data_IF_554330480330
#
_entry.id   IF_554330480330
#
_cell.length_a   1.000
_cell.length_b   1.000
_cell.length_c   1.000
_cell.angle_alpha   90.00
_cell.angle_beta   90.00
_cell.angle_gamma   90.00
#
_symmetry.space_group_name_H-M   'P 1'
#
loop_
_entity.id
_entity.type
_entity.pdbx_description
1 polymer ?
#
# COMPACT_ATOMS: atom_id res chain seq x y z
N UNK A 1 21.29 -18.08 1.22
CA UNK A 1 20.11 -17.00 0.77
C UNK A 1 19.23 -16.94 1.54
N UNK A 2 18.41 -16.32 2.30
CA UNK A 2 17.20 -16.46 3.23
C UNK A 2 15.94 -16.33 2.15
N UNK A 3 15.31 -17.07 2.42
CA UNK A 3 14.22 -17.70 1.39
C UNK A 3 13.29 -16.35 1.66
N UNK A 4 12.86 -15.94 2.83
CA UNK A 4 12.43 -14.89 2.69
C UNK A 4 12.46 -13.46 2.17
N UNK A 5 13.40 -13.52 2.53
CA UNK A 5 14.18 -12.51 1.60
C UNK A 5 14.20 -12.31 -0.42
N UNK A 6 14.61 -13.31 -0.64
CA UNK A 6 13.95 -13.63 -2.12
C UNK A 6 12.75 -13.41 -2.13
N UNK A 7 12.12 -14.10 -1.71
CA UNK A 7 10.50 -14.01 -1.96
C UNK A 7 10.11 -12.56 -1.76
N UNK A 8 10.66 -11.48 -0.86
CA UNK A 8 10.23 -10.49 -0.38
C UNK A 8 10.36 -9.54 -2.26
N UNK A 9 11.94 -9.80 -2.18
CA UNK A 9 12.45 -9.48 -3.61
C UNK A 9 11.96 -9.41 -4.61
N UNK A 10 11.24 -10.73 -4.78
CA UNK A 10 10.12 -11.23 -6.07
C UNK A 10 9.02 -10.68 -5.98
N UNK A 11 8.21 -10.60 -4.71
CA UNK A 11 6.80 -9.80 -4.37
C UNK A 11 6.84 -8.37 -5.12
N UNK A 12 8.52 -7.79 -4.78
CA UNK A 12 8.43 -6.08 -4.85
C UNK A 12 8.54 -6.09 -6.75
N UNK A 13 9.50 -6.95 -7.32
CA UNK A 13 9.91 -6.99 -8.46
C UNK A 13 7.93 -7.41 -9.29
N UNK A 14 7.19 -8.16 -8.64
CA UNK A 14 5.85 -8.17 -9.27
C UNK A 14 4.90 -7.29 -9.29
N UNK A 15 5.08 -6.05 -7.94
CA UNK A 15 4.36 -5.07 -7.75
C UNK A 15 4.69 -4.08 -9.14
N UNK A 16 5.81 -3.90 -8.54
CA UNK A 16 6.87 -2.55 -9.75
C UNK A 16 6.23 -3.00 -11.09
N UNK A 17 6.27 -4.57 -11.93
CA UNK A 17 5.52 -4.42 -12.97
C UNK A 17 4.01 -4.89 -13.33
N UNK A 18 3.77 -4.48 -12.48
CA UNK A 18 2.13 -4.40 -12.69
C UNK A 18 2.03 -2.90 -12.47
N UNK A 19 2.39 -1.93 -11.41
CA UNK A 19 2.12 -0.55 -11.70
C UNK A 19 2.42 0.17 -12.61
N UNK A 20 0.37 0.44 -12.96
CA UNK A 20 0.87 1.03 -14.30
C UNK A 20 1.10 2.90 -14.29
N UNK A 21 2.17 3.38 -13.91
CA UNK A 21 2.58 4.62 -14.08
C UNK A 21 3.84 4.60 -13.27
N UNK A 22 4.72 5.94 -14.15
CA UNK A 22 6.23 6.14 -14.01
C UNK A 22 5.59 7.15 -12.94
N UNK A 23 4.80 8.37 -12.91
CA UNK A 23 4.55 9.45 -12.01
C UNK A 23 4.74 9.15 -10.26
N UNK A 24 4.99 7.66 -9.78
CA UNK A 24 4.70 7.41 -8.48
C UNK A 24 5.77 6.15 -8.64
N UNK A 25 7.11 6.62 -7.70
CA UNK A 25 7.84 5.74 -7.65
C UNK A 25 7.90 5.63 -6.21
N UNK A 26 7.29 4.63 -5.24
CA UNK A 26 7.16 4.55 -4.43
C UNK A 26 8.54 3.91 -3.09
N UNK A 27 8.83 4.21 -1.89
CA UNK A 27 9.41 3.69 -1.36
C UNK A 27 8.80 2.30 -0.70
N UNK A 28 9.38 1.55 -0.83
CA UNK A 28 8.36 -0.09 0.12
C UNK A 28 9.87 -0.67 0.73
N UNK A 29 8.79 -0.59 2.11
CA UNK A 29 9.78 -0.98 3.08
C UNK A 29 8.81 -2.49 3.32
N UNK A 30 9.43 -3.96 3.75
CA UNK A 30 8.47 -5.20 3.59
C UNK A 30 8.96 -5.55 5.32
N UNK A 31 8.10 -6.25 5.82
CA UNK A 31 8.43 -6.48 7.05
C UNK A 31 7.73 -8.03 7.27
N UNK A 32 7.59 -8.37 8.09
CA UNK A 32 7.03 -9.26 8.52
C UNK A 32 5.14 -9.55 8.67
N UNK A 33 4.15 -9.56 7.81
CA UNK A 33 2.90 -9.19 7.98
C UNK A 33 2.72 -7.73 7.87
N UNK A 34 3.41 -7.13 7.21
CA UNK A 34 3.46 -5.72 7.46
C UNK A 34 4.09 -5.11 6.04
N UNK A 35 3.52 -3.42 5.66
CA UNK A 35 4.11 -3.27 4.72
C UNK A 35 4.09 -1.68 4.50
N UNK A 36 5.33 -0.93 4.51
CA UNK A 36 5.20 0.24 4.34
C UNK A 36 5.25 1.17 2.86
N UNK A 37 4.23 1.73 2.38
CA UNK A 37 4.77 2.33 1.22
C UNK A 37 4.68 4.12 1.17
N UNK A 38 6.17 4.65 0.88
CA UNK A 38 6.07 6.06 1.23
C UNK A 38 6.20 6.15 -0.30
N UNK A 39 5.94 7.81 -0.49
CA UNK A 39 4.96 8.34 -1.60
C UNK A 39 5.46 10.20 -1.86
N UNK A 40 5.65 10.87 -2.62
CA UNK A 40 6.12 11.84 -2.59
C UNK A 40 4.60 12.27 -3.90
N UNK A 41 3.77 12.78 -3.41
CA UNK A 41 2.54 13.46 -4.17
C UNK A 41 2.86 14.40 -4.98
N UNK A 42 2.39 14.32 -6.30
CA UNK A 42 2.42 15.64 -6.94
C UNK A 42 1.45 16.06 -7.44
N UNK A 43 1.80 16.94 -8.48
CA UNK A 43 0.04 17.89 -9.40
C UNK A 43 -0.67 16.77 -9.90
N UNK A 44 -0.18 15.68 -10.51
CA UNK A 44 -0.90 14.85 -11.29
C UNK A 44 -1.66 14.01 -10.38
N UNK A 45 -0.71 13.77 -9.05
CA UNK A 45 -1.85 12.97 -8.18
C UNK A 45 -3.21 13.88 -7.22
N UNK A 46 -3.44 14.85 -7.83
CA UNK A 46 -4.44 15.86 -7.54
C UNK A 46 -5.79 16.35 -8.81
N UNK A 47 -6.71 16.43 -8.17
CA UNK A 47 -7.68 16.53 -9.09
C UNK A 47 -7.52 18.12 -9.38
N UNK A 48 -8.47 18.53 -10.25
CA UNK A 48 -8.59 20.47 -10.55
C UNK A 48 -8.81 21.01 -9.61
N UNK A 49 -9.94 20.46 -8.74
CA UNK A 49 -9.93 21.52 -6.98
C UNK A 49 -8.32 21.36 -5.80
N UNK A 50 -7.36 21.19 -6.78
CA UNK A 50 -6.17 20.74 -5.93
C UNK A 50 -6.39 19.93 -4.63
N UNK A 51 -7.15 19.00 -4.66
CA UNK A 51 -7.54 17.60 -3.54
C UNK A 51 -6.80 16.47 -4.36
N UNK A 52 -5.83 15.55 -3.44
CA UNK A 52 -5.22 14.28 -4.30
C UNK A 52 -6.71 13.32 -4.77
N UNK A 53 -6.61 12.72 -5.49
CA UNK A 53 -7.36 12.20 -6.28
C UNK A 53 -7.71 10.73 -5.11
N UNK A 54 -9.18 10.44 -5.23
CA UNK A 54 -9.00 9.32 -3.88
C UNK A 54 -9.16 8.15 -4.59
N UNK A 55 -8.98 7.83 -6.25
CA UNK A 55 -8.13 6.47 -6.32
C UNK A 55 -6.34 6.57 -6.45
N UNK A 56 -6.02 7.70 -6.34
CA UNK A 56 -4.63 7.85 -5.80
C UNK A 56 -4.16 7.16 -4.31
N UNK A 57 -5.64 7.40 -3.67
CA UNK A 57 -5.11 7.27 -2.24
C UNK A 57 -6.08 5.85 -1.88
N UNK A 58 -6.52 5.35 -2.23
CA UNK A 58 -7.45 3.82 -2.72
C UNK A 58 -6.06 3.07 -3.22
N UNK A 59 -5.44 3.52 -4.23
CA UNK A 59 -4.09 2.86 -4.75
C UNK A 59 -3.43 2.39 -3.68
N UNK A 60 -2.95 3.29 -3.12
CA UNK A 60 -2.00 3.33 -2.16
C UNK A 60 -2.15 2.26 -1.20
N UNK A 61 -3.22 2.59 -0.73
CA UNK A 61 -3.90 2.21 0.61
C UNK A 61 -4.09 0.00 -0.02
N UNK A 62 -4.34 -0.08 -0.93
CA UNK A 62 -4.70 -1.32 -1.64
C UNK A 62 -3.13 -1.91 -1.83
N UNK A 63 -2.23 -0.98 -2.34
CA UNK A 63 -0.68 -2.14 -2.70
C UNK A 63 -0.53 -2.17 -1.44
N UNK A 64 -0.24 -1.31 -0.39
CA UNK A 64 0.31 -1.71 0.38
C UNK A 64 -0.67 -2.88 1.18
N UNK A 65 -1.54 -2.56 1.43
CA UNK A 65 -2.70 -3.98 1.98
C UNK A 65 -1.90 -5.42 1.38
N UNK A 66 -1.88 -5.24 0.01
CA UNK A 66 -1.69 -6.26 -0.86
C UNK A 66 -0.41 -6.95 -1.03
N UNK A 67 0.65 -6.25 -0.46
CA UNK A 67 2.04 -6.24 0.00
C UNK A 67 2.20 -7.28 0.91
N UNK A 68 1.33 -6.76 2.25
CA UNK A 68 1.41 -6.54 3.30
C UNK A 68 1.31 -8.68 3.48
N UNK A 69 -0.14 -8.63 2.86
CA UNK A 69 -0.75 -10.23 2.59
C UNK A 69 0.24 -10.82 1.94
N UNK A 70 0.64 -10.12 1.04
CA UNK A 70 1.88 -11.42 0.09
C UNK A 70 3.22 -11.56 1.00
N UNK A 71 3.52 -10.93 1.92
CA UNK A 71 4.44 -11.72 2.63
C UNK A 71 3.95 -13.16 3.69
N UNK A 72 2.92 -13.00 3.76
CA UNK A 72 2.13 -14.07 4.43
C UNK A 72 2.43 -15.29 3.46
N UNK A 73 1.83 -15.08 2.23
CA UNK A 73 1.75 -16.13 0.98
C UNK A 73 2.97 -16.02 0.61
N UNK A 74 3.10 -17.10 0.29
CA UNK A 74 4.76 -18.21 -0.41
C UNK A 74 4.79 -18.75 -1.58
N UNK A 75 3.42 -19.24 -1.52
CA UNK A 75 2.98 -20.36 -2.53
C UNK A 75 2.35 -19.83 -3.72
N UNK A 76 1.32 -18.92 -3.38
CA UNK A 76 0.18 -18.84 -4.29
C UNK A 76 0.00 -17.08 -4.93
N UNK A 77 -0.48 -16.64 -5.68
CA UNK A 77 -0.53 -15.26 -5.31
C UNK A 77 -2.00 -14.69 -4.46
N UNK A 78 -1.76 -13.83 -4.21
CA UNK A 78 -3.22 -13.17 -2.74
C UNK A 78 -4.00 -12.40 -3.96
N UNK A 79 -4.78 -12.55 -3.53
CA UNK A 79 -6.50 -11.94 -4.40
C UNK A 79 -7.31 -10.85 -3.34
N UNK A 80 -7.76 -9.81 -3.34
CA UNK A 80 -8.37 -8.92 -2.64
C UNK A 80 -10.00 -9.43 -3.25
N UNK A 81 -10.82 -10.20 -1.78
CA UNK A 81 -12.24 -10.50 -1.97
C UNK A 81 -12.80 -9.01 -1.94
N UNK A 82 -12.36 -8.44 -0.91
CA UNK A 82 -13.50 -6.87 -0.25
C UNK A 82 -12.16 -6.08 0.08
N UNK A 83 -12.41 -5.01 0.10
CA UNK A 83 -11.73 -3.69 0.55
C UNK A 83 -12.59 -2.72 0.50
N UNK A 84 -12.77 -2.41 2.01
CA UNK A 84 -13.34 -0.74 3.01
C UNK A 84 -12.77 -0.06 3.03
N UNK A 85 -13.29 1.15 2.53
CA UNK A 85 -12.35 2.64 2.48
C UNK A 85 -13.48 3.17 3.57
N UNK A 86 -13.11 3.99 4.17
CA UNK A 86 -13.33 5.04 5.09
C UNK A 86 -13.32 6.52 4.72
N UNK A 87 -14.50 7.45 4.88
CA UNK A 87 -13.79 8.39 5.15
C UNK A 87 -12.78 9.40 5.74
N UNK A 88 -12.28 10.02 4.61
CA UNK A 88 -10.72 10.54 5.29
C UNK A 88 -10.84 12.31 4.98
N UNK A 89 -9.60 13.08 5.64
CA UNK A 89 -9.78 14.19 5.34
C UNK A 89 -9.08 14.66 3.57
N UNK A 90 -9.58 16.28 2.96
CA UNK A 90 -9.05 16.50 1.80
C UNK A 90 -7.84 16.72 1.82
N UNK A 91 -6.88 15.58 1.38
CA UNK A 91 -5.26 16.09 1.43
C UNK A 91 -5.16 16.81 -0.17
N UNK A 92 -4.29 17.99 0.29
CA UNK A 92 -3.79 19.26 -0.69
C UNK A 92 -2.42 18.58 -1.25
N UNK A 93 -1.47 18.60 -0.59
CA UNK A 93 -0.03 18.16 -0.96
C UNK A 93 0.90 17.43 0.19
N UNK A 94 1.22 16.26 -0.07
CA UNK A 94 2.36 15.93 1.37
C UNK A 94 2.97 14.66 0.63
N UNK A 95 4.30 14.21 1.39
CA UNK A 95 4.42 12.86 1.44
C UNK A 95 3.43 12.37 2.18
N UNK A 96 3.20 11.34 1.64
CA UNK A 96 2.53 10.19 2.24
C UNK A 96 2.74 8.96 2.90
N UNK A 97 2.58 8.41 3.26
CA UNK A 97 2.80 6.92 3.67
C UNK A 97 1.56 5.97 4.30
N UNK A 98 1.41 5.28 3.08
CA UNK A 98 0.44 3.76 3.55
C UNK A 98 1.33 2.88 4.60
N UNK A 99 0.36 2.51 5.61
CA UNK A 99 1.47 1.31 6.27
C UNK A 99 -0.20 -0.08 6.61
N UNK A 100 0.08 -0.77 6.25
CA UNK A 100 -0.65 -2.02 6.46
C UNK A 100 -0.06 -2.89 6.96
N UNK A 101 -1.05 -3.76 7.79
CA UNK A 101 -0.57 -4.77 9.00
C UNK A 101 -1.68 -5.67 8.68
N UNK A 102 -1.21 -7.08 9.08
CA UNK A 102 -2.51 -8.26 9.80
C UNK A 102 -2.67 -7.96 10.88
N UNK A 103 -4.61 -7.90 10.55
CA UNK A 103 -5.12 -7.94 11.56
C UNK A 103 -5.72 -9.45 11.94
N UNK A 104 -6.29 -10.20 11.08
CA UNK A 104 -7.12 -11.52 11.07
C UNK A 104 -6.29 -12.32 10.46
N UNK A 105 -5.84 -13.63 10.75
CA UNK A 105 -5.08 -14.40 9.60
C UNK A 105 -6.38 -15.64 9.73
N UNK A 106 -6.89 -16.64 9.20
CA UNK A 106 -6.61 -17.95 9.05
C UNK A 106 -6.28 -18.90 7.83
N UNK A 107 -6.52 -19.64 7.63
CA UNK A 107 -6.15 -21.04 6.75
C UNK A 107 -6.11 -20.20 5.62
N UNK A 108 -6.73 -19.39 4.66
CA UNK A 108 -7.06 -18.97 3.17
C UNK A 108 -7.28 -17.52 3.70
N UNK A 109 -7.57 -16.85 4.40
CA UNK A 109 -8.53 -15.51 4.38
C UNK A 109 -7.79 -14.28 5.46
N UNK A 110 -7.28 -13.68 4.81
CA UNK A 110 -6.78 -12.20 5.88
C UNK A 110 -7.44 -11.44 5.97
N UNK A 111 -7.58 -10.77 7.19
CA UNK A 111 -8.03 -9.03 6.88
C UNK A 111 -6.44 -8.35 6.72
N UNK A 112 -6.45 -7.61 6.02
CA UNK A 112 -5.66 -6.56 6.44
C UNK A 112 -5.61 -4.96 6.61
N UNK A 113 -5.37 -4.22 7.94
CA UNK A 113 -5.49 -3.20 7.79
C UNK A 113 -4.94 -2.11 7.47
N UNK A 114 -5.26 -1.26 6.89
CA UNK A 114 -4.24 0.08 6.05
C UNK A 114 -4.49 1.19 6.66
N UNK A 115 -3.53 2.53 6.69
CA UNK A 115 -3.63 3.63 7.10
C UNK A 115 -3.03 4.41 6.02
N UNK A 116 -3.03 5.52 5.72
CA UNK A 116 -2.16 6.42 5.13
C UNK A 116 -1.84 7.53 6.34
N UNK A 117 -0.68 7.51 6.49
CA UNK A 117 0.00 8.58 7.08
C UNK A 117 0.62 10.01 6.62
N UNK A 118 0.79 11.06 7.17
CA UNK A 118 1.27 12.05 6.65
C UNK A 118 2.63 12.23 7.11
N UNK A 119 3.28 12.99 6.82
CA UNK A 119 4.95 13.79 7.65
C UNK A 119 5.15 13.70 8.75
N UNK A 120 4.18 13.61 9.40
CA UNK A 120 4.15 13.68 11.32
C UNK A 120 3.36 12.52 11.80
N UNK A 121 3.07 11.16 10.61
CA UNK A 121 2.57 10.37 11.11
C UNK A 121 1.31 10.14 11.75
N UNK A 122 0.57 11.30 11.62
CA UNK A 122 -0.71 11.03 11.77
C UNK A 122 -1.66 10.40 10.51
N UNK A 123 -2.74 10.11 11.13
CA UNK A 123 -3.73 8.92 10.25
C UNK A 123 -4.33 10.48 9.26
N UNK A 124 -4.28 9.77 8.30
CA UNK A 124 -5.17 11.43 7.38
C UNK A 124 -5.92 10.17 6.43
N UNK A 125 -5.73 9.14 6.41
CA UNK A 125 -6.96 8.05 5.75
C UNK A 125 -6.65 6.45 5.99
#
# INVERSE_FOLDING_TARGET
MNPREDHYRALLAFHRSTFVGPWIRPHIELEDSQCSLSVRLNAFSCSPLGTVKESIIFQLLYDASFLAAGTLETTLLVQCDKFEFFPFQNLTESRVTAQARLVYSSLKQWTIESALKDEWQNDIA
#
